data_IF_787243572776
#
_entry.id   IF_787243572776
#
_cell.length_a   1.000
_cell.length_b   1.000
_cell.length_c   1.000
_cell.angle_alpha   90.00
_cell.angle_beta   90.00
_cell.angle_gamma   90.00
#
_symmetry.space_group_name_H-M   'P 1'
#
loop_
_entity.id
_entity.type
_entity.pdbx_description
1 polymer ?
#
# COMPACT_ATOMS: atom_id res chain seq x y z
N UNK A 1 24.88 -4.09 12.90
CA UNK A 1 23.40 -3.69 12.54
C UNK A 1 22.76 -4.80 11.75
N UNK A 2 21.48 -5.48 12.59
CA UNK A 2 21.08 -6.38 12.00
C UNK A 2 20.31 -6.12 10.63
N UNK A 3 20.32 -7.12 10.17
CA UNK A 3 19.08 -6.76 8.94
C UNK A 3 17.56 -6.34 9.06
N UNK A 4 16.75 -6.87 10.32
CA UNK A 4 15.72 -5.72 11.10
C UNK A 4 15.77 -4.35 11.07
N UNK A 5 17.27 -4.03 11.49
CA UNK A 5 17.30 -2.91 11.98
C UNK A 5 17.40 -1.78 10.83
N UNK A 6 18.14 -2.43 9.93
CA UNK A 6 18.76 -1.44 8.58
C UNK A 6 17.20 -1.78 7.39
N UNK A 7 16.57 -2.59 7.11
CA UNK A 7 15.93 -2.42 6.40
C UNK A 7 14.56 -1.21 6.90
N UNK A 8 14.20 -0.83 7.63
CA UNK A 8 13.14 0.24 7.77
C UNK A 8 13.81 1.27 7.45
N UNK A 9 15.02 1.90 7.91
CA UNK A 9 15.94 2.63 7.15
C UNK A 9 16.13 2.50 5.62
N UNK A 10 16.46 1.57 4.99
CA UNK A 10 16.51 1.41 3.96
C UNK A 10 15.45 1.71 3.05
N UNK A 11 14.36 1.41 3.59
CA UNK A 11 12.68 1.80 3.11
C UNK A 11 12.51 3.00 2.88
N UNK A 12 12.88 3.63 3.53
CA UNK A 12 12.88 5.54 3.78
C UNK A 12 13.71 6.19 2.17
N UNK A 13 14.14 5.65 2.05
CA UNK A 13 15.01 6.00 0.38
C UNK A 13 13.93 6.12 -0.66
N UNK A 14 13.18 4.96 -1.12
CA UNK A 14 12.30 4.78 -2.03
C UNK A 14 11.62 5.56 -2.09
N UNK A 15 10.86 5.53 -1.03
CA UNK A 15 9.49 6.35 -0.59
C UNK A 15 9.91 8.11 -0.56
N UNK A 16 10.91 8.50 -0.22
CA UNK A 16 11.57 10.39 -0.84
C UNK A 16 11.33 9.80 -2.27
N UNK A 17 12.17 9.24 -2.88
CA UNK A 17 12.19 9.32 -4.28
C UNK A 17 11.11 9.66 -4.73
N UNK A 18 10.20 8.47 -4.71
CA UNK A 18 8.93 8.84 -5.02
C UNK A 18 8.18 9.46 -4.24
N UNK A 19 8.10 10.31 -3.61
CA UNK A 19 7.80 11.38 -3.32
C UNK A 19 8.17 12.69 -4.16
N UNK A 20 8.81 12.40 -4.35
CA UNK A 20 10.27 13.92 -5.68
C UNK A 20 9.50 13.38 -6.67
N UNK A 21 9.64 12.79 -7.11
CA UNK A 21 9.38 12.40 -8.50
C UNK A 21 7.99 12.67 -8.57
N UNK A 22 6.91 12.18 -7.70
CA UNK A 22 5.07 12.33 -7.85
C UNK A 22 5.25 14.14 -7.91
N UNK A 23 5.85 14.58 -6.93
CA UNK A 23 6.00 16.23 -6.95
C UNK A 23 6.33 17.04 -8.21
N UNK A 24 7.02 16.35 -9.75
CA UNK A 24 7.54 16.66 -10.65
C UNK A 24 6.95 16.42 -11.57
N UNK A 25 5.47 15.36 -11.19
CA UNK A 25 4.83 14.76 -12.36
C UNK A 25 3.74 16.25 -12.49
N UNK A 26 3.81 15.91 -14.10
CA UNK A 26 2.42 16.97 -14.65
C UNK A 26 1.27 16.01 -14.50
N UNK A 27 0.07 16.63 -14.93
CA UNK A 27 -1.07 16.68 -14.51
C UNK A 27 -1.49 15.28 -15.20
N UNK A 28 -1.08 14.91 -15.90
CA UNK A 28 -0.71 13.03 -16.59
C UNK A 28 0.05 12.55 -15.60
N UNK A 29 -0.36 11.07 -15.23
CA UNK A 29 0.07 10.04 -15.20
C UNK A 29 0.96 9.31 -16.01
N UNK A 30 1.86 9.03 -15.46
CA UNK A 30 2.73 8.28 -16.84
C UNK A 30 2.16 6.69 -16.92
N UNK A 31 2.36 6.60 -18.34
CA UNK A 31 1.96 5.03 -18.71
C UNK A 31 2.19 4.26 -18.13
N UNK A 32 1.50 3.39 -17.80
CA UNK A 32 2.13 2.00 -16.76
C UNK A 32 2.44 2.43 -15.33
N UNK A 33 1.96 3.45 -14.92
CA UNK A 33 2.15 3.82 -13.49
C UNK A 33 1.45 2.80 -12.64
N UNK A 34 0.32 2.24 -12.83
CA UNK A 34 0.11 0.57 -12.10
C UNK A 34 1.14 -0.20 -11.51
N UNK A 35 2.29 0.12 -12.35
CA UNK A 35 3.27 -1.27 -12.03
C UNK A 35 4.35 -0.76 -10.96
N UNK A 36 3.93 0.78 -10.40
CA UNK A 36 4.14 0.70 -9.07
C UNK A 36 3.99 0.27 -7.93
N UNK A 37 2.45 0.71 -7.26
CA UNK A 37 1.89 -0.08 -6.32
C UNK A 37 1.66 -1.50 -6.76
N UNK A 38 1.45 -1.88 -7.89
CA UNK A 38 1.77 -3.62 -8.24
C UNK A 38 2.85 -3.88 -7.44
N UNK A 39 4.07 -3.07 -7.69
CA UNK A 39 5.12 -3.88 -7.60
C UNK A 39 5.64 -3.79 -6.06
N UNK A 40 5.16 -2.98 -5.43
CA UNK A 40 4.75 -2.84 -3.93
C UNK A 40 4.09 -3.71 -3.09
N UNK A 41 2.95 -4.02 -4.07
CA UNK A 41 2.05 -5.40 -3.53
C UNK A 41 2.64 -6.68 -3.45
N UNK A 42 3.73 -6.82 -4.75
CA UNK A 42 3.95 -7.81 -4.76
C UNK A 42 5.30 -8.18 -3.43
N UNK A 43 5.90 -6.97 -3.47
CA UNK A 43 7.39 -7.30 -2.56
C UNK A 43 7.01 -7.37 -1.14
N UNK A 44 5.86 -6.49 -0.63
CA UNK A 44 5.41 -6.66 0.64
C UNK A 44 4.56 -7.61 0.45
N UNK A 45 3.83 -8.65 0.01
CA UNK A 45 3.66 -9.65 0.06
C UNK A 45 5.06 -10.84 -0.08
N UNK A 46 5.87 -10.84 -0.88
CA UNK A 46 7.10 -11.64 -0.53
C UNK A 46 7.45 -11.60 0.98
N UNK A 47 7.28 -10.70 1.60
CA UNK A 47 8.41 -10.22 3.02
C UNK A 47 6.67 -11.00 3.94
N UNK A 48 6.06 -10.52 3.41
CA UNK A 48 4.85 -10.54 4.63
C UNK A 48 4.81 -12.76 4.57
N UNK A 49 4.95 -13.31 3.89
CA UNK A 49 4.70 -14.70 3.52
C UNK A 49 6.21 -15.78 4.63
N UNK A 50 7.09 -15.05 4.57
CA UNK A 50 7.97 -15.56 5.49
C UNK A 50 7.84 -15.08 7.24
N UNK A 51 7.22 -13.84 7.16
CA UNK A 51 6.40 -13.31 8.64
C UNK A 51 5.33 -14.09 9.12
N UNK A 52 4.67 -14.14 8.29
CA UNK A 52 3.83 -15.14 8.83
C UNK A 52 3.65 -16.48 8.92
N UNK A 53 5.09 -17.09 8.19
CA UNK A 53 5.55 -18.17 8.85
C UNK A 53 5.50 -18.35 10.11
N UNK A 54 6.96 -17.50 10.39
CA UNK A 54 7.51 -17.47 11.61
C UNK A 54 7.30 -17.19 12.90
N UNK A 55 6.23 -15.92 12.51
CA UNK A 55 5.77 -15.43 13.39
C UNK A 55 3.94 -16.15 14.29
N UNK A 56 3.44 -16.14 13.14
CA UNK A 56 1.95 -16.49 12.69
C UNK A 56 1.67 -15.91 12.25
N UNK A 57 -0.02 -16.21 11.85
CA UNK A 57 -0.66 -14.49 10.85
C UNK A 57 -1.09 -13.44 11.88
N UNK A 58 -1.34 -13.22 12.86
CA UNK A 58 -1.51 -12.34 14.17
C UNK A 58 -0.36 -12.18 14.63
N UNK A 59 0.45 -12.18 14.38
CA UNK A 59 2.36 -12.01 14.97
C UNK A 59 2.09 -10.35 14.87
N UNK A 60 2.24 -9.79 13.50
CA UNK A 60 1.80 -8.23 13.41
C UNK A 60 0.86 -7.41 14.25
N UNK A 61 -0.34 -7.94 14.98
CA UNK A 61 -1.09 -7.15 15.87
C UNK A 61 -0.11 -7.51 17.47
N UNK A 62 0.61 -8.97 17.54
CA UNK A 62 1.21 -8.49 19.02
C UNK A 62 2.27 -7.67 19.04
N UNK A 63 3.08 -7.98 17.73
CA UNK A 63 4.29 -6.77 17.73
C UNK A 63 3.67 -5.27 17.95
N UNK A 64 2.30 -4.91 17.14
CA UNK A 64 1.84 -3.53 17.30
C UNK A 64 1.18 -3.43 18.99
N UNK A 65 0.94 -4.41 19.07
CA UNK A 65 0.09 -3.95 21.10
C UNK A 65 1.26 -4.01 22.26
N UNK A 66 2.53 -4.21 21.99
CA UNK A 66 3.49 -4.27 22.82
C UNK A 66 4.00 -3.26 23.43
N UNK A 67 3.80 -1.88 22.56
CA UNK A 67 4.67 -0.57 23.16
C UNK A 67 3.62 0.37 22.37
N UNK A 68 3.89 1.00 23.47
CA UNK A 68 3.40 3.04 22.58
C UNK A 68 3.49 3.06 21.54
N UNK A 69 4.72 2.84 21.51
CA UNK A 69 5.13 3.29 19.88
C UNK A 69 4.53 1.92 18.35
N UNK A 70 4.21 0.66 18.96
CA UNK A 70 3.64 -0.12 18.30
C UNK A 70 2.57 0.43 18.44
N UNK A 71 1.52 1.02 18.92
CA UNK A 71 0.34 1.55 18.97
C UNK A 71 0.26 2.79 18.48
N UNK A 72 0.88 3.19 18.07
CA UNK A 72 1.07 4.52 17.35
C UNK A 72 1.34 4.53 15.62
N UNK A 73 1.98 3.50 15.32
CA UNK A 73 2.38 2.62 14.12
C UNK A 73 0.75 2.20 13.68
N UNK A 74 -0.05 1.84 14.56
CA UNK A 74 -0.37 0.75 14.02
C UNK A 74 -2.11 2.10 13.63
N UNK A 75 -2.33 3.21 14.41
CA UNK A 75 -2.86 4.14 14.21
C UNK A 75 -2.58 4.51 13.52
N UNK A 76 -1.39 4.94 12.69
CA UNK A 76 -0.84 5.53 11.57
C UNK A 76 -1.30 5.19 10.20
N UNK A 77 -1.14 3.64 10.24
CA UNK A 77 -1.49 2.78 9.01
C UNK A 77 -2.75 2.63 9.20
N UNK A 78 -3.75 3.33 9.88
CA UNK A 78 -5.04 2.72 9.69
C UNK A 78 -5.58 4.24 9.60
N UNK A 79 -5.19 4.98 9.90
CA UNK A 79 -5.47 6.57 9.25
C UNK A 79 -5.03 7.03 8.02
N UNK A 80 -3.99 6.23 7.75
CA UNK A 80 -2.81 6.40 6.33
C UNK A 80 -4.20 5.57 5.40
N UNK A 81 -4.84 4.40 5.28
CA UNK A 81 -5.26 3.77 4.25
C UNK A 81 -6.56 3.76 4.51
N UNK A 82 -7.48 4.79 5.71
CA UNK A 82 -8.73 5.28 5.33
C UNK A 82 -8.69 6.12 4.44
N UNK A 83 -7.77 7.34 4.94
CA UNK A 83 -7.36 8.65 4.31
C UNK A 83 -7.70 8.21 2.95
N UNK A 84 -6.28 6.97 2.65
CA UNK A 84 -6.43 6.61 0.81
C UNK A 84 -7.57 6.29 0.48
N UNK A 85 -8.19 5.23 1.00
CA UNK A 85 -9.65 4.83 0.20
C UNK A 85 -10.53 5.33 0.31
N UNK A 86 -10.76 6.67 0.91
CA UNK A 86 -11.84 7.93 0.88
C UNK A 86 -11.36 9.10 -0.41
N UNK A 87 -10.13 8.90 -0.50
CA UNK A 87 -9.72 9.50 -1.42
C UNK A 87 -9.90 8.90 -2.78
N UNK A 88 -9.50 7.95 -3.33
CA UNK A 88 -9.84 7.14 -4.17
C UNK A 88 -10.93 6.49 -4.98
N UNK A 89 -11.80 6.30 -3.59
CA UNK A 89 -13.31 5.54 -3.83
C UNK A 89 -14.29 6.21 -5.03
N UNK A 90 -14.15 7.91 -5.16
CA UNK A 90 -15.15 8.07 -6.08
C UNK A 90 -14.96 7.30 -7.92
N UNK A 91 -12.97 7.36 -7.93
CA UNK A 91 -12.74 7.15 -8.98
C UNK A 91 -13.01 5.16 -8.81
N UNK A 92 -12.66 4.59 -7.72
CA UNK A 92 -13.20 3.03 -8.12
C UNK A 92 -14.83 2.87 -8.43
N UNK A 93 -15.51 3.42 -7.50
CA UNK A 93 -17.13 3.93 -8.19
C UNK A 93 -17.09 3.61 -9.86
N UNK A 94 -16.46 5.06 -10.43
CA UNK A 94 -16.65 5.64 -11.66
C UNK A 94 -16.37 4.19 -12.40
N UNK A 95 -15.10 3.52 -12.09
CA UNK A 95 -14.52 2.21 -12.99
C UNK A 95 -15.27 1.04 -12.84
N UNK A 96 -16.25 1.21 -12.13
CA UNK A 96 -16.89 -0.27 -12.07
C UNK A 96 -16.43 -1.13 -10.79
N UNK A 97 -15.26 -1.19 -10.38
CA UNK A 97 -14.78 -1.49 -9.06
C UNK A 97 -16.36 -2.20 -8.29
N UNK A 98 -16.08 -3.53 -7.63
CA UNK A 98 -16.98 -4.65 -6.61
C UNK A 98 -15.72 -3.77 -5.60
N UNK A 99 -16.30 -3.01 -4.79
CA UNK A 99 -16.26 -1.96 -3.79
C UNK A 99 -16.01 -3.08 -2.59
N UNK A 100 -17.42 -3.87 -1.93
CA UNK A 100 -17.42 -5.16 -1.47
C UNK A 100 -16.06 -5.39 -1.41
N UNK A 101 -15.72 -6.73 -2.39
CA UNK A 101 -14.27 -7.27 -2.69
C UNK A 101 -13.25 -6.59 -1.96
N UNK A 102 -12.96 -5.02 -2.42
CA UNK A 102 -11.73 -4.25 -2.01
C UNK A 102 -12.10 -4.11 -1.10
N UNK A 103 -12.83 -4.07 -0.33
CA UNK A 103 -12.98 -3.30 1.30
C UNK A 103 -12.15 -4.03 2.55
N UNK A 104 -12.96 -5.72 1.77
CA UNK A 104 -12.33 -7.13 2.57
C UNK A 104 -10.94 -6.92 2.44
N UNK A 105 -10.34 -6.70 1.14
CA UNK A 105 -8.87 -7.09 0.39
C UNK A 105 -8.04 -5.64 1.67
N UNK A 106 -8.57 -4.94 2.25
CA UNK A 106 -8.23 -3.76 3.12
C UNK A 106 -7.48 -4.54 4.55
N UNK A 107 -8.66 -5.30 4.76
CA UNK A 107 -8.16 -6.56 5.63
C UNK A 107 -6.81 -7.26 5.57
N UNK A 108 -6.00 -7.17 4.46
CA UNK A 108 -4.83 -7.31 4.38
C UNK A 108 -3.59 -5.90 4.53
N UNK A 109 -4.10 -4.89 4.88
CA UNK A 109 -3.51 -3.85 4.64
C UNK A 109 -3.54 -3.09 3.63
N UNK A 110 -1.38 -2.64 3.70
CA UNK A 110 -1.32 -1.93 2.76
C UNK A 110 -1.15 -3.24 1.36
N UNK A 111 -1.19 -4.04 1.57
CA UNK A 111 -1.21 -5.23 0.49
C UNK A 111 -2.52 -5.02 -0.38
N UNK A 112 -3.57 -5.10 -0.04
CA UNK A 112 -4.90 -5.33 -0.33
C UNK A 112 -4.86 -3.80 -0.47
N UNK A 113 -4.30 -2.86 -0.04
CA UNK A 113 -4.44 -0.98 -0.70
C UNK A 113 -4.04 -1.14 -1.91
N UNK A 114 -2.81 -1.69 -2.02
CA UNK A 114 -1.60 -1.19 -3.02
C UNK A 114 -2.47 -2.50 -4.43
N UNK A 115 -2.89 -3.61 -4.21
CA UNK A 115 -3.48 -4.18 -5.26
C UNK A 115 -4.83 -3.37 -5.74
N UNK A 116 -5.67 -3.04 -5.06
CA UNK A 116 -6.71 -2.03 -5.22
C UNK A 116 -6.08 -0.60 -6.05
N UNK A 117 -4.98 -0.25 -5.82
CA UNK A 117 -4.80 1.06 -6.87
C UNK A 117 -3.86 0.56 -7.74
N UNK A 118 -3.63 -0.54 -7.92
CA UNK A 118 -2.54 -0.79 -8.99
C UNK A 118 -4.09 -1.55 -9.96
N UNK A 119 -4.82 -1.98 -9.60
CA UNK A 119 -6.24 -1.93 -10.35
C UNK A 119 -7.11 -1.11 -10.94
N UNK A 120 -7.07 -0.25 -10.03
CA UNK A 120 -7.69 1.21 -10.27
C UNK A 120 -6.97 2.18 -11.41
N UNK A 121 -5.47 2.36 -11.30
CA UNK A 121 -5.01 2.96 -12.57
C UNK A 121 -4.72 1.77 -13.49
N UNK A 122 -4.45 0.86 -13.89
CA UNK A 122 -4.50 -0.21 -15.10
C UNK A 122 -5.74 0.18 -15.44
N UNK A 123 -7.10 0.25 -15.13
CA UNK A 123 -8.39 0.45 -15.51
C UNK A 123 -8.70 1.76 -16.39
N UNK A 124 -7.99 2.75 -15.23
CA UNK A 124 -7.87 4.30 -15.90
C UNK A 124 -7.14 4.44 -17.43
N UNK A 125 -5.78 3.48 -17.03
CA UNK A 125 -5.10 3.69 -18.57
C UNK A 125 -5.79 2.87 -19.60
N UNK A 126 -6.24 2.30 -19.14
CA UNK A 126 -7.46 1.01 -20.76
C UNK A 126 -8.36 2.17 -20.94
N UNK A 127 -8.90 2.73 -20.21
CA UNK A 127 -9.72 3.45 -20.81
C UNK A 127 -9.35 5.11 -21.12
N UNK A 128 -7.91 5.03 -21.32
CA UNK A 128 -7.13 6.68 -22.00
C UNK A 128 -7.62 7.72 -20.90
N UNK A 129 -8.22 7.55 -19.75
CA UNK A 129 -8.13 8.69 -18.31
C UNK A 129 -7.07 8.87 -18.04
N UNK A 130 -5.61 8.29 -18.45
CA UNK A 130 -4.21 8.50 -17.50
C UNK A 130 -3.44 8.40 -18.72
#
# INVERSE_FOLDING_TARGET
MTLLTLLPILAIIPVVIITIAAMQMKDRLPRNIWIVPAFFCAALTAWTIPAAIKEGPLGFFAAQSQTLWGNQVWFDLLMALTMGWVLILPRAKALGMKLPFWLLSLSLGSIGFAAMLARMLYLQEKRGQI
#
